data_IF_589889359542
#
_entry.id   IF_589889359542
#
_cell.length_a   1.000
_cell.length_b   1.000
_cell.length_c   1.000
_cell.angle_alpha   90.00
_cell.angle_beta   90.00
_cell.angle_gamma   90.00
#
_symmetry.space_group_name_H-M   'P 1'
#
loop_
_entity.id
_entity.type
_entity.pdbx_description
1 polymer ?
#
# COMPACT_ATOMS: atom_id res chain seq x y z
N UNK A 1 -7.49 11.59 -17.58
CA UNK A 1 -6.85 12.60 -18.61
C UNK A 1 -5.44 12.83 -17.80
N UNK A 2 -5.44 13.45 -17.34
CA UNK A 2 -3.69 13.76 -16.43
C UNK A 2 -3.04 12.62 -16.81
N UNK A 3 -3.49 11.76 -15.99
CA UNK A 3 -2.54 10.87 -15.95
C UNK A 3 -2.29 9.66 -17.06
N UNK A 4 -3.19 9.56 -18.32
CA UNK A 4 -3.27 9.28 -19.55
C UNK A 4 -1.54 9.97 -20.03
N UNK A 5 -1.55 11.56 -19.91
CA UNK A 5 -0.50 12.33 -20.64
C UNK A 5 0.63 11.99 -19.78
N UNK A 6 0.38 11.52 -18.94
CA UNK A 6 1.56 10.97 -17.29
C UNK A 6 2.33 10.09 -18.32
N UNK A 7 1.51 8.96 -18.39
CA UNK A 7 1.64 7.35 -18.79
C UNK A 7 2.42 7.46 -20.10
N UNK A 8 2.06 8.57 -21.15
CA UNK A 8 2.22 8.93 -22.11
C UNK A 8 4.08 9.56 -22.35
N UNK A 9 4.21 9.74 -21.10
CA UNK A 9 5.57 10.72 -20.78
C UNK A 9 5.83 12.01 -21.09
N UNK A 10 3.95 12.92 -21.22
CA UNK A 10 4.06 13.66 -21.65
C UNK A 10 3.21 14.55 -20.57
N UNK A 11 4.22 14.92 -19.42
CA UNK A 11 3.85 15.67 -18.03
C UNK A 11 3.67 16.99 -18.37
N UNK A 12 3.88 17.60 -19.34
CA UNK A 12 3.54 18.91 -19.17
C UNK A 12 1.79 19.26 -20.08
N UNK A 13 1.25 18.14 -20.21
CA UNK A 13 0.10 17.76 -20.90
C UNK A 13 -0.95 17.26 -19.81
N UNK A 14 -0.23 16.30 -19.20
CA UNK A 14 -0.86 15.87 -17.65
C UNK A 14 -0.85 17.22 -16.37
N UNK A 15 -0.17 18.18 -16.15
CA UNK A 15 -0.23 19.19 -15.64
C UNK A 15 -1.17 20.26 -15.89
N UNK A 16 -1.38 20.07 -16.87
CA UNK A 16 -2.94 21.01 -17.26
C UNK A 16 -3.97 20.35 -16.93
N UNK A 17 -3.70 19.16 -16.55
CA UNK A 17 -5.31 18.27 -16.24
C UNK A 17 -5.31 18.20 -14.90
N UNK A 18 -4.20 18.33 -14.16
CA UNK A 18 -4.13 18.21 -13.15
C UNK A 18 -3.76 19.38 -12.43
N UNK A 19 -3.68 20.71 -12.96
CA UNK A 19 -4.20 21.99 -12.78
C UNK A 19 -5.67 22.21 -12.58
N UNK A 20 -6.15 21.81 -13.73
CA UNK A 20 -7.69 21.79 -13.75
C UNK A 20 -8.38 20.93 -12.72
N UNK A 21 -8.06 19.78 -12.38
CA UNK A 21 -8.80 19.19 -11.52
C UNK A 21 -8.29 19.63 -10.37
N UNK A 22 -7.41 20.16 -9.49
CA UNK A 22 -7.36 20.91 -8.39
C UNK A 22 -8.38 22.26 -8.62
N UNK A 23 -8.14 22.94 -9.68
CA UNK A 23 -9.04 24.23 -9.61
C UNK A 23 -10.86 23.97 -9.63
N UNK A 24 -10.92 22.67 -9.78
CA UNK A 24 -12.46 22.08 -9.77
C UNK A 24 -12.62 21.50 -7.97
N UNK A 25 -11.30 21.46 -7.23
CA UNK A 25 -11.65 20.90 -5.67
C UNK A 25 -10.95 19.41 -5.57
N UNK A 26 -10.55 18.79 -6.70
CA UNK A 26 -10.22 17.49 -6.88
C UNK A 26 -8.47 17.32 -6.19
N UNK A 27 -8.56 17.02 -4.58
CA UNK A 27 -7.53 16.89 -3.34
C UNK A 27 -6.80 16.17 -4.47
N UNK A 28 -6.55 14.90 -5.02
CA UNK A 28 -5.49 14.49 -5.50
C UNK A 28 -4.96 14.89 -6.94
N UNK A 29 -6.02 16.14 -7.80
CA UNK A 29 -5.04 16.62 -8.95
C UNK A 29 -4.81 17.45 -8.05
N UNK A 30 -4.49 18.57 -7.10
CA UNK A 30 -3.56 19.26 -6.42
C UNK A 30 -2.28 18.63 -5.76
N UNK A 31 -2.52 17.34 -4.86
CA UNK A 31 -0.78 16.28 -4.81
C UNK A 31 -0.69 15.82 -6.54
N UNK A 32 -1.31 15.71 -7.59
CA UNK A 32 0.02 15.75 -8.63
C UNK A 32 0.25 16.96 -9.85
N UNK A 33 -0.63 17.87 -9.32
CA UNK A 33 -0.06 19.15 -9.85
C UNK A 33 1.44 19.52 -9.27
N UNK A 34 1.28 19.27 -7.60
CA UNK A 34 2.31 19.26 -6.78
C UNK A 34 3.76 18.80 -7.27
N UNK A 35 3.22 17.05 -7.29
CA UNK A 35 4.47 16.15 -8.02
C UNK A 35 5.10 16.45 -9.32
N UNK A 36 4.00 17.03 -10.09
CA UNK A 36 4.47 16.95 -11.54
C UNK A 36 5.17 18.94 -11.53
N UNK A 37 4.92 19.75 -10.51
CA UNK A 37 5.79 20.55 -10.75
C UNK A 37 6.98 20.53 -9.86
N UNK A 38 7.04 19.45 -8.77
CA UNK A 38 8.33 19.51 -8.31
C UNK A 38 9.02 18.72 -9.11
N UNK A 39 9.13 17.17 -10.00
CA UNK A 39 10.39 17.22 -11.06
C UNK A 39 10.33 17.91 -11.89
N UNK A 40 9.42 19.16 -12.33
CA UNK A 40 10.12 19.97 -12.93
C UNK A 40 11.02 21.50 -11.94
N UNK A 41 11.24 20.93 -10.74
CA UNK A 41 12.15 21.55 -9.86
C UNK A 41 11.41 22.91 -9.50
N UNK A 42 10.21 23.26 -10.26
CA UNK A 42 9.20 24.13 -9.94
C UNK A 42 8.79 24.32 -8.38
N UNK A 43 9.69 24.47 -7.28
CA UNK A 43 9.32 24.14 -6.17
C UNK A 43 8.49 25.15 -5.34
N UNK A 44 8.14 26.38 -5.62
CA UNK A 44 7.04 27.58 -5.27
C UNK A 44 6.27 26.75 -5.81
N UNK A 45 5.96 26.89 -7.09
CA UNK A 45 4.34 25.44 -7.49
C UNK A 45 4.30 24.62 -7.04
N UNK A 46 5.13 23.67 -7.06
CA UNK A 46 5.08 22.71 -5.82
C UNK A 46 4.28 22.87 -4.37
N UNK A 47 5.17 24.08 -3.84
CA UNK A 47 4.46 24.03 -2.53
C UNK A 47 3.15 24.82 -2.78
N UNK A 48 2.49 25.28 -3.62
CA UNK A 48 1.45 26.19 -3.60
C UNK A 48 0.66 25.01 -3.96
N UNK A 49 0.59 24.02 -4.91
CA UNK A 49 -0.57 22.97 -4.73
C UNK A 49 -0.59 21.81 -3.62
N UNK A 50 0.40 21.28 -3.15
CA UNK A 50 0.54 20.51 -1.62
C UNK A 50 -0.16 21.68 -0.45
N UNK A 51 -0.17 23.05 -0.45
CA UNK A 51 -0.52 23.47 0.49
C UNK A 51 -2.44 23.40 -0.27
N UNK A 52 -2.58 23.54 -1.22
CA UNK A 52 -4.05 23.35 -1.63
C UNK A 52 -4.75 21.61 -1.05
N UNK A 53 -4.07 21.12 -1.46
CA UNK A 53 -4.22 19.62 -0.91
C UNK A 53 -4.56 19.53 0.17
N UNK A 54 -3.78 20.11 1.23
CA UNK A 54 -3.98 20.77 2.35
C UNK A 54 -4.98 21.21 3.25
N UNK A 55 -5.47 22.32 2.18
CA UNK A 55 -6.61 23.07 2.56
C UNK A 55 -7.93 22.48 2.16
N UNK A 56 -7.97 21.55 1.21
CA UNK A 56 -9.17 20.95 0.74
C UNK A 56 -8.85 19.19 1.88
N UNK A 57 -8.36 19.19 2.76
CA UNK A 57 -8.33 17.93 3.62
C UNK A 57 -7.20 16.98 3.62
N UNK A 58 -6.44 17.01 2.77
CA UNK A 58 -4.60 16.20 2.87
C UNK A 58 -3.92 16.18 3.16
N UNK A 59 -3.69 15.88 4.44
CA UNK A 59 -2.74 16.69 5.38
C UNK A 59 -1.25 16.00 5.12
N UNK A 60 -1.33 14.69 4.12
CA UNK A 60 0.25 14.49 3.36
C UNK A 60 0.39 15.76 2.61
N UNK A 61 0.19 16.60 2.31
CA UNK A 61 0.39 17.71 1.21
C UNK A 61 1.61 18.54 2.45
N UNK A 62 1.99 17.86 3.74
CA UNK A 62 2.55 19.07 4.65
C UNK A 62 3.80 18.28 4.57
N UNK A 63 3.92 17.39 4.27
CA UNK A 63 5.25 16.13 4.40
C UNK A 63 6.00 16.31 2.81
N UNK A 64 5.35 16.53 1.56
CA UNK A 64 5.70 16.45 0.71
C UNK A 64 6.24 17.91 0.24
N UNK A 65 5.46 19.55 1.12
CA UNK A 65 6.29 20.61 1.77
C UNK A 65 7.00 20.32 2.09
N UNK A 66 7.92 19.80 3.17
CA UNK A 66 8.37 19.06 4.26
C UNK A 66 9.79 18.89 2.63
N UNK A 67 9.33 18.30 2.07
CA UNK A 67 10.69 17.42 1.22
C UNK A 67 11.18 18.00 0.20
N UNK A 68 9.93 19.00 -0.13
CA UNK A 68 10.27 20.36 -0.80
C UNK A 68 11.44 21.29 -0.72
N UNK A 69 11.06 21.72 0.64
CA UNK A 69 12.01 22.87 1.61
C UNK A 69 13.25 21.88 1.66
N UNK A 70 13.95 20.94 1.95
CA UNK A 70 14.75 20.10 2.19
C UNK A 70 15.29 20.47 0.46
N UNK A 71 14.89 19.98 -0.45
CA UNK A 71 15.31 19.90 -2.10
C UNK A 71 16.26 21.48 -2.05
N UNK A 72 15.64 22.29 -1.79
CA UNK A 72 15.43 23.99 -1.91
C UNK A 72 16.72 24.52 -0.78
N UNK A 73 17.24 23.63 -0.21
CA UNK A 73 18.00 23.67 1.48
C UNK A 73 17.79 24.60 2.08
N UNK A 74 16.25 24.45 2.80
CA UNK A 74 15.50 25.49 3.90
C UNK A 74 15.19 24.36 4.61
N UNK A 75 16.50 23.56 5.69
CA UNK A 75 15.87 22.67 6.68
C UNK A 75 14.79 22.94 7.43
N UNK A 76 15.31 24.72 8.67
CA UNK A 76 14.54 24.92 9.06
C UNK A 76 12.67 25.07 8.43
N UNK A 77 12.38 25.57 7.28
CA UNK A 77 11.49 25.20 6.71
C UNK A 77 10.68 24.06 6.66
N UNK A 78 11.45 23.29 6.21
CA UNK A 78 11.43 21.56 6.13
C UNK A 78 10.87 21.29 7.58
N UNK A 79 11.61 21.53 8.88
CA UNK A 79 10.91 21.14 10.37
C UNK A 79 9.75 21.64 10.61
N UNK A 80 9.67 22.69 10.15
CA UNK A 80 7.94 23.43 10.43
C UNK A 80 7.15 22.30 9.89
N UNK A 81 7.37 22.25 8.58
CA UNK A 81 6.36 21.42 7.83
C UNK A 81 5.60 19.80 8.11
N UNK A 82 6.79 19.47 8.50
CA UNK A 82 6.65 17.98 9.01
C UNK A 82 6.24 18.14 10.55
N UNK A 83 6.65 19.44 10.96
CA UNK A 83 5.53 19.67 12.69
C UNK A 83 3.96 19.60 12.21
N UNK A 84 3.96 20.32 11.24
CA UNK A 84 2.43 20.81 10.88
C UNK A 84 1.58 19.53 10.98
N UNK A 85 2.20 18.42 10.04
CA UNK A 85 1.45 17.15 9.65
C UNK A 85 1.41 15.93 10.77
N UNK A 86 2.79 16.15 11.16
CA UNK A 86 2.90 15.13 12.36
C UNK A 86 2.05 15.52 13.35
N UNK A 87 2.28 16.88 14.15
CA UNK A 87 0.86 17.42 14.80
C UNK A 87 -0.90 16.77 14.69
N UNK A 88 -1.17 16.51 13.82
CA UNK A 88 -2.29 16.06 12.77
C UNK A 88 -2.11 14.42 12.73
N UNK A 89 -1.10 14.07 13.73
CA UNK A 89 -0.88 12.40 13.22
C UNK A 89 -0.90 11.95 11.75
N UNK A 90 -0.36 12.55 10.85
CA UNK A 90 -0.32 11.88 9.38
C UNK A 90 1.04 11.43 9.08
N UNK A 91 0.96 10.42 9.00
CA UNK A 91 2.35 9.20 8.97
C UNK A 91 3.47 10.05 7.90
N UNK A 92 3.24 10.21 7.25
CA UNK A 92 4.39 10.59 6.39
C UNK A 92 5.11 12.03 6.80
N UNK A 93 4.28 12.81 7.38
CA UNK A 93 5.03 14.35 7.58
C UNK A 93 5.78 13.76 9.45
N UNK A 94 4.93 12.48 10.29
CA UNK A 94 6.21 11.86 11.19
C UNK A 94 7.49 11.32 10.93
N UNK A 95 7.60 9.90 9.83
CA UNK A 95 8.51 9.74 9.51
C UNK A 95 9.59 9.90 8.85
N UNK A 96 9.03 11.43 8.16
CA UNK A 96 9.89 12.33 7.70
C UNK A 96 10.75 13.20 8.73
N UNK A 97 9.87 13.48 9.80
CA UNK A 97 10.02 14.27 10.95
C UNK A 97 11.23 13.83 11.53
N UNK A 98 10.70 12.21 11.78
CA UNK A 98 11.94 11.70 12.92
C UNK A 98 13.33 11.24 11.97
N UNK A 99 13.19 11.07 10.44
CA UNK A 99 14.32 10.90 9.56
C UNK A 99 15.17 12.42 9.77
N UNK A 100 14.45 13.19 9.14
CA UNK A 100 14.89 14.78 9.41
C UNK A 100 15.58 15.01 10.90
N UNK A 101 15.41 14.77 11.83
CA UNK A 101 16.14 14.83 13.07
C UNK A 101 17.36 13.77 13.16
N UNK A 102 17.27 12.75 12.86
CA UNK A 102 18.06 11.59 12.45
C UNK A 102 19.46 12.29 11.75
N UNK A 103 18.95 12.53 10.59
CA UNK A 103 19.84 12.84 9.23
C UNK A 103 20.79 13.84 9.09
N UNK A 104 20.09 14.77 9.24
CA UNK A 104 19.68 16.31 8.86
C UNK A 104 20.47 17.10 10.49
N UNK A 105 19.89 16.90 11.44
CA UNK A 105 20.10 17.83 12.34
C UNK A 105 20.88 17.00 13.56
N UNK A 106 21.13 15.80 13.39
CA UNK A 106 22.06 14.86 14.29
C UNK A 106 21.75 14.65 15.90
N UNK A 107 20.09 14.77 15.49
CA UNK A 107 19.71 14.72 17.12
C UNK A 107 18.69 13.67 17.77
N UNK A 108 19.27 12.22 17.85
CA UNK A 108 19.15 11.25 18.05
C UNK A 108 18.09 10.97 19.21
N UNK A 109 18.00 11.96 20.16
CA UNK A 109 16.85 12.06 20.89
C UNK A 109 15.27 12.23 20.59
N UNK A 110 15.31 13.75 19.58
CA UNK A 110 14.39 14.05 19.06
C UNK A 110 13.81 13.04 17.71
N UNK A 111 14.54 12.38 17.51
CA UNK A 111 14.68 11.35 16.33
C UNK A 111 13.64 10.21 16.77
N UNK A 112 14.60 10.09 18.15
CA UNK A 112 13.33 8.56 19.05
C UNK A 112 12.39 8.92 19.16
N UNK A 113 12.31 9.96 19.82
CA UNK A 113 10.63 10.53 20.42
C UNK A 113 9.87 10.77 18.97
N UNK A 114 10.24 11.28 17.61
CA UNK A 114 9.08 11.76 17.02
C UNK A 114 8.82 9.84 16.32
N UNK A 115 9.98 8.71 16.34
CA UNK A 115 9.85 7.70 15.98
C UNK A 115 8.59 6.78 17.23
N UNK A 116 8.75 7.53 18.40
CA UNK A 116 7.52 6.21 19.26
C UNK A 116 6.79 7.29 19.03
N UNK A 117 6.25 8.21 19.02
CA UNK A 117 5.29 9.20 18.31
C UNK A 117 4.26 8.44 17.77
N UNK A 118 4.92 8.39 16.42
CA UNK A 118 4.20 8.00 14.87
C UNK A 118 3.77 6.24 15.24
N UNK A 119 4.31 5.18 15.65
CA UNK A 119 4.22 4.28 15.87
C UNK A 119 2.66 4.50 17.38
N UNK A 120 2.19 5.27 17.22
CA UNK A 120 0.71 5.82 18.29
C UNK A 120 0.26 5.91 17.66
N UNK A 121 0.25 6.50 16.03
CA UNK A 121 -0.71 7.37 15.26
C UNK A 121 -1.93 6.18 14.87
N UNK A 122 -3.07 6.80 15.50
CA UNK A 122 -4.05 6.16 15.54
C UNK A 122 -4.67 5.49 13.64
N UNK A 123 -4.55 6.44 12.43
CA UNK A 123 -5.07 5.80 11.25
C UNK A 123 -3.45 5.89 10.26
N UNK A 124 -2.42 4.98 10.91
CA UNK A 124 -1.25 4.91 10.33
C UNK A 124 -1.32 3.88 9.07
N UNK A 125 -1.36 3.83 8.03
CA UNK A 125 -1.25 2.47 7.50
C UNK A 125 0.54 1.63 7.79
N UNK A 126 0.14 0.30 7.57
CA UNK A 126 0.88 -0.60 7.37
C UNK A 126 2.48 -0.47 7.13
N UNK A 127 2.88 0.44 6.29
CA UNK A 127 4.17 0.70 5.48
C UNK A 127 4.76 1.83 6.24
N UNK A 128 4.31 2.59 6.59
CA UNK A 128 4.41 4.12 7.75
C UNK A 128 4.95 3.19 8.77
N UNK A 129 3.60 2.05 9.48
CA UNK A 129 4.15 1.59 10.67
C UNK A 129 5.12 0.97 10.29
N UNK A 130 5.75 -0.10 9.45
CA UNK A 130 6.64 -0.88 9.66
C UNK A 130 8.08 0.47 9.30
N UNK A 131 8.08 1.21 8.66
CA UNK A 131 8.93 2.28 8.52
C UNK A 131 8.97 2.58 10.14
N UNK A 132 8.32 3.34 10.46
CA UNK A 132 8.18 3.95 12.18
C UNK A 132 8.65 2.66 12.88
N UNK A 133 8.40 1.51 13.15
CA UNK A 133 9.14 0.76 14.20
C UNK A 133 10.43 0.58 13.63
N UNK A 134 10.95 0.61 12.64
CA UNK A 134 12.63 0.64 12.28
C UNK A 134 13.23 1.68 12.77
N UNK A 135 12.53 2.80 12.45
CA UNK A 135 13.38 3.76 12.94
C UNK A 135 13.30 3.83 14.42
N UNK A 136 12.22 3.49 14.86
CA UNK A 136 12.06 3.42 16.32
C UNK A 136 13.24 2.52 16.99
N UNK A 137 13.36 1.62 16.90
CA UNK A 137 14.43 0.68 16.51
C UNK A 137 16.00 1.50 16.19
N UNK A 138 15.73 2.03 15.65
CA UNK A 138 17.52 2.12 14.97
C UNK A 138 17.61 4.03 15.85
N UNK A 139 17.00 4.58 15.85
CA UNK A 139 17.14 6.12 16.91
C UNK A 139 17.10 5.91 18.08
N UNK A 140 16.34 5.15 18.75
CA UNK A 140 16.60 4.93 20.49
C UNK A 140 17.58 4.27 20.47
N UNK A 141 18.02 3.06 19.88
CA UNK A 141 19.56 2.79 19.91
C UNK A 141 20.78 3.47 19.85
N UNK A 142 20.32 4.83 18.93
CA UNK A 142 21.67 5.80 18.84
C UNK A 142 21.38 6.83 19.70
N UNK A 143 20.54 6.62 20.32
CA UNK A 143 20.02 7.88 21.55
C UNK A 143 20.11 7.56 22.83
N UNK A 144 20.76 5.76 22.94
CA UNK A 144 20.97 5.21 24.24
C UNK A 144 19.60 5.41 24.87
N UNK A 145 18.37 5.22 24.22
CA UNK A 145 17.05 5.27 25.09
C UNK A 145 16.54 4.05 25.04
N UNK A 146 16.08 3.28 25.82
CA UNK A 146 15.37 1.86 26.35
C UNK A 146 14.52 2.15 25.34
N UNK A 147 14.05 0.67 24.42
CA UNK A 147 12.77 0.54 24.08
C UNK A 147 11.97 -0.33 24.60
N UNK A 148 10.82 -0.78 25.46
CA UNK A 148 10.46 -1.55 26.09
C UNK A 148 10.42 -3.12 25.29
N UNK A 149 10.39 -3.93 25.18
CA UNK A 149 10.42 -4.92 24.98
C UNK A 149 8.60 -5.62 25.02
N UNK A 150 8.13 -6.21 24.00
CA UNK A 150 6.86 -6.34 23.70
C UNK A 150 7.17 -7.88 25.24
N UNK A 151 6.21 -7.65 25.95
CA UNK A 151 6.81 -8.70 26.89
C UNK A 151 5.14 -9.94 26.39
N UNK A 152 6.56 -10.92 26.00
CA UNK A 152 6.01 -12.31 25.27
C UNK A 152 5.58 -13.49 26.76
N UNK A 153 4.17 -13.14 26.88
CA UNK A 153 3.42 -13.77 28.02
C UNK A 153 3.04 -15.14 27.15
N UNK A 154 3.12 -16.25 27.22
CA UNK A 154 2.37 -16.95 26.73
C UNK A 154 1.44 -17.52 27.29
N UNK A 155 -0.18 -17.46 26.92
CA UNK A 155 -1.06 -17.92 27.51
C UNK A 155 -0.90 -19.66 27.47
N UNK A 156 -1.67 -20.46 28.58
CA UNK A 156 -1.12 -21.78 28.49
C UNK A 156 -2.10 -22.46 27.76
N UNK A 157 -1.74 -23.34 27.14
CA UNK A 157 -2.17 -24.33 26.60
C UNK A 157 -2.81 -25.69 26.92
N UNK A 158 -4.01 -25.87 26.24
CA UNK A 158 -4.67 -27.60 26.44
C UNK A 158 -4.31 -28.23 25.21
N UNK A 159 -3.27 -29.38 25.86
CA UNK A 159 -2.69 -30.82 25.08
C UNK A 159 -4.50 -31.93 25.09
N UNK A 160 -4.76 -32.29 24.16
CA UNK A 160 -4.19 -33.35 23.56
C UNK A 160 -5.40 -33.97 22.52
N UNK A 161 -4.71 -34.48 21.22
CA UNK A 161 -4.77 -35.90 21.40
C UNK A 161 -4.19 -36.02 19.68
N UNK A 162 -3.63 -37.42 19.75
CA UNK A 162 -2.49 -37.54 18.49
C UNK A 162 -3.19 -38.58 17.46
N UNK A 163 -3.45 -38.93 15.88
CA UNK A 163 -2.98 -39.54 15.02
C UNK A 163 -2.26 -39.62 13.84
N UNK A 164 -1.67 -40.66 13.43
CA UNK A 164 -1.07 -40.94 12.61
C UNK A 164 -1.01 -40.35 11.30
N UNK A 165 0.47 -40.16 10.59
CA UNK A 165 0.69 -40.11 8.88
C UNK A 165 -0.03 -41.28 8.11
N UNK A 166 0.12 -41.25 6.59
CA UNK A 166 1.35 -41.66 5.93
C UNK A 166 1.60 -40.18 5.08
N UNK A 167 3.01 -40.20 4.62
CA UNK A 167 3.46 -39.65 3.76
C UNK A 167 3.47 -40.09 1.91
N UNK A 168 2.64 -39.32 1.05
CA UNK A 168 4.08 -39.53 0.06
C UNK A 168 4.32 -38.93 -0.61
N UNK A 169 5.38 -38.75 -0.80
CA UNK A 169 6.38 -37.43 -1.45
C UNK A 169 6.34 -37.37 -3.26
N UNK A 170 5.34 -36.47 -3.35
CA UNK A 170 6.37 -36.04 -4.77
C UNK A 170 6.30 -34.49 -5.20
N UNK A 171 7.47 -34.75 -5.32
CA UNK A 171 8.39 -33.32 -6.22
C UNK A 171 7.06 -32.82 -7.50
N UNK A 172 6.57 -31.58 -7.60
CA UNK A 172 5.51 -31.35 -8.46
C UNK A 172 5.59 -29.99 -8.35
N UNK A 173 6.81 -29.45 -8.76
CA UNK A 173 7.11 -27.69 -8.81
C UNK A 173 5.56 -27.21 -9.74
N UNK A 174 4.81 -26.13 -9.51
CA UNK A 174 3.53 -25.74 -10.14
C UNK A 174 3.80 -24.85 -10.94
N UNK A 175 3.48 -25.03 -12.44
CA UNK A 175 3.56 -24.82 -13.42
C UNK A 175 2.65 -23.25 -13.68
N UNK A 176 3.27 -22.28 -13.51
CA UNK A 176 1.33 -20.87 -13.59
C UNK A 176 0.86 -21.17 -14.72
N UNK A 177 -0.55 -21.88 -14.21
CA UNK A 177 -1.50 -21.95 -15.53
C UNK A 177 -1.92 -20.57 -16.17
N UNK A 178 -1.64 -20.77 -17.04
CA UNK A 178 -2.05 -18.98 -17.91
C UNK A 178 -3.91 -19.03 -17.57
N UNK A 179 -3.79 -17.55 -17.29
CA UNK A 179 -5.08 -16.80 -16.77
C UNK A 179 -6.20 -17.36 -18.33
N UNK A 180 -7.55 -17.64 -17.83
CA UNK A 180 -9.12 -17.47 -18.81
C UNK A 180 -9.36 -15.93 -19.52
N UNK A 181 -9.82 -15.79 -20.26
CA UNK A 181 -10.45 -14.75 -20.94
C UNK A 181 -11.14 -13.93 -20.09
N UNK A 182 -11.89 -14.65 -19.12
CA UNK A 182 -13.18 -14.14 -18.37
C UNK A 182 -13.23 -14.75 -17.25
N UNK A 183 -14.21 -13.39 -16.27
CA UNK A 183 -14.64 -13.83 -14.72
C UNK A 183 -15.51 -15.41 -14.93
N UNK A 184 -15.41 -16.11 -13.59
CA UNK A 184 -15.74 -16.72 -13.02
C UNK A 184 -16.46 -16.90 -11.78
N UNK A 185 -17.09 -17.45 -11.49
CA UNK A 185 -18.36 -17.66 -10.19
C UNK A 185 -17.00 -18.36 -9.52
N UNK A 186 -16.32 -17.95 -8.43
CA UNK A 186 -15.59 -18.83 -7.50
C UNK A 186 -16.12 -20.12 -6.45
N UNK A 187 -15.13 -20.96 -6.45
CA UNK A 187 -15.79 -22.77 -6.06
C UNK A 187 -16.24 -21.98 -4.51
N UNK A 188 -17.00 -22.68 -4.03
CA UNK A 188 -17.18 -22.41 -2.55
C UNK A 188 -16.09 -22.91 -1.41
N UNK A 189 -15.79 -22.19 -0.84
CA UNK A 189 -14.84 -22.10 0.25
C UNK A 189 -14.88 -23.81 1.38
N UNK A 190 -14.04 -24.62 1.46
CA UNK A 190 -13.70 -25.49 2.32
C UNK A 190 -14.18 -25.52 3.91
N UNK A 191 -15.20 -26.20 4.31
CA UNK A 191 -15.32 -26.02 5.85
C UNK A 191 -13.71 -26.11 7.00
N UNK A 192 -12.92 -26.57 6.63
CA UNK A 192 -12.07 -26.28 6.78
C UNK A 192 -10.54 -25.58 6.55
N UNK A 193 -11.27 -24.66 4.63
CA UNK A 193 -10.55 -23.62 4.55
C UNK A 193 -9.31 -22.97 5.45
N UNK A 194 -7.87 -22.92 5.40
CA UNK A 194 -7.19 -22.06 6.23
C UNK A 194 -6.92 -20.48 5.17
N UNK A 195 -7.25 -19.44 6.27
CA UNK A 195 -7.12 -17.70 5.82
C UNK A 195 -5.74 -17.54 6.26
N UNK A 196 -4.95 -17.03 5.45
CA UNK A 196 -3.85 -16.44 5.93
C UNK A 196 -3.44 -14.89 5.34
N UNK A 197 -2.32 -13.92 6.44
CA UNK A 197 -2.39 -12.65 5.65
C UNK A 197 -1.00 -13.08 4.69
N UNK A 198 -1.20 -12.05 3.64
CA UNK A 198 0.01 -12.13 2.62
C UNK A 198 0.20 -10.17 2.75
N UNK A 199 1.74 -9.94 2.07
CA UNK A 199 1.78 -8.68 2.32
C UNK A 199 1.25 -7.81 1.23
N UNK A 200 1.07 -6.68 1.83
CA UNK A 200 0.74 -5.31 0.85
C UNK A 200 -0.65 -5.45 0.19
N UNK A 201 -1.31 -4.03 0.12
CA UNK A 201 -2.61 -3.52 -0.56
C UNK A 201 -2.50 -3.98 -2.23
N UNK A 202 -3.73 -3.86 -2.55
CA UNK A 202 -3.80 -4.05 -4.27
C UNK A 202 -3.86 -2.64 -4.56
N UNK A 203 -3.66 -1.93 -5.51
CA UNK A 203 -3.34 -0.80 -6.11
C UNK A 203 -3.14 -0.85 -7.46
N UNK A 204 -3.87 0.69 -8.11
CA UNK A 204 -3.59 0.60 -9.54
C UNK A 204 -2.18 0.94 -10.02
N UNK A 205 -2.12 0.32 -11.03
CA UNK A 205 -0.63 0.99 -11.76
C UNK A 205 -1.05 1.36 -13.16
N UNK A 206 -1.52 2.83 -13.12
CA UNK A 206 -1.39 3.54 -14.51
C UNK A 206 -3.17 3.00 -14.55
N UNK A 207 -3.56 3.07 -15.86
CA UNK A 207 -5.07 2.92 -15.80
C UNK A 207 -5.22 1.49 -16.90
N UNK A 208 -4.12 0.52 -16.52
CA UNK A 208 -4.36 -0.43 -17.31
C UNK A 208 -3.95 -2.11 -16.22
N UNK A 209 -3.84 -1.33 -14.99
CA UNK A 209 -4.22 -2.93 -14.43
C UNK A 209 -3.76 -2.80 -12.99
N UNK A 210 -4.56 -3.83 -11.85
CA UNK A 210 -4.02 -3.90 -10.27
C UNK A 210 -3.40 -4.72 -10.14
N UNK A 211 -2.42 -4.00 -9.41
CA UNK A 211 -1.23 -4.98 -9.13
C UNK A 211 -1.79 -5.50 -7.83
N UNK A 212 -1.44 -7.08 -7.33
CA UNK A 212 -1.62 -7.82 -5.91
C UNK A 212 -0.86 -8.34 -5.05
N UNK A 213 0.43 -7.95 -4.34
CA UNK A 213 1.27 -8.33 -4.17
C UNK A 213 1.62 -9.68 -3.33
N UNK A 214 2.44 -10.47 -3.60
CA UNK A 214 2.21 -12.30 -2.85
C UNK A 214 3.11 -12.48 -2.16
N UNK A 215 4.49 -11.06 -2.20
CA UNK A 215 5.75 -11.23 -1.94
C UNK A 215 6.42 -10.13 -1.29
N UNK A 216 7.03 -10.03 -0.72
CA UNK A 216 8.02 -9.10 -0.09
C UNK A 216 9.30 -8.28 0.52
N UNK A 217 10.09 -9.94 0.33
CA UNK A 217 11.24 -9.82 0.15
C UNK A 217 11.69 -11.04 -1.10
N UNK A 218 13.28 -10.55 -1.34
CA UNK A 218 13.81 -11.53 -2.32
C UNK A 218 13.84 -12.88 -1.79
N UNK A 219 13.29 -13.84 -1.58
CA UNK A 219 13.43 -15.25 -0.99
C UNK A 219 12.55 -15.68 -0.23
N UNK A 220 11.66 -15.23 -0.27
CA UNK A 220 10.02 -15.38 0.83
C UNK A 220 9.10 -16.11 -0.62
N UNK A 221 8.97 -17.55 -0.33
CA UNK A 221 8.17 -18.60 -1.06
C UNK A 221 7.29 -18.03 -1.66
N UNK A 222 6.33 -17.52 -2.40
CA UNK A 222 5.10 -17.48 -3.07
C UNK A 222 4.14 -18.08 -2.93
N UNK A 223 2.97 -17.71 -2.36
CA UNK A 223 2.03 -18.98 -1.81
C UNK A 223 1.93 -19.41 -3.08
N UNK A 224 1.42 -20.74 -3.11
CA UNK A 224 0.85 -21.75 -3.70
C UNK A 224 -0.74 -20.78 -4.13
N UNK A 225 -0.66 -20.59 -4.95
CA UNK A 225 -2.03 -20.20 -5.57
C UNK A 225 -2.54 -20.45 -7.10
N UNK A 226 -3.73 -21.01 -6.93
CA UNK A 226 -4.57 -21.44 -8.36
C UNK A 226 -5.58 -19.98 -8.80
N UNK A 227 -5.94 -19.06 -7.86
CA UNK A 227 -6.85 -18.25 -8.57
C UNK A 227 -6.34 -16.87 -7.57
N UNK A 228 -6.75 -15.47 -8.49
CA UNK A 228 -7.39 -14.20 -7.19
C UNK A 228 -8.87 -14.05 -8.25
N UNK A 229 -9.37 -13.76 -7.09
CA UNK A 229 -10.86 -13.53 -6.46
C UNK A 229 -10.92 -12.21 -6.09
N UNK A 230 -11.93 -11.27 -6.84
CA UNK A 230 -12.23 -10.14 -6.43
C UNK A 230 -13.48 -10.12 -6.10
N UNK A 231 -14.06 -9.43 -5.42
CA UNK A 231 -15.60 -8.67 -4.90
C UNK A 231 -15.67 -7.28 -5.10
N UNK A 232 -16.79 -6.75 -5.15
CA UNK A 232 -17.10 -5.00 -4.56
C UNK A 232 -17.07 -4.74 -3.01
N UNK A 233 -15.97 -3.70 -2.59
CA UNK A 233 -16.19 -3.26 -1.87
C UNK A 233 -17.76 -2.49 -1.20
N UNK A 234 -18.14 -2.80 -0.17
CA UNK A 234 -19.72 -2.59 0.22
C UNK A 234 -20.65 -3.55 0.16
N UNK A 235 -20.50 -4.53 -0.37
CA UNK A 235 -21.04 -5.89 -0.94
C UNK A 235 -20.50 -6.92 0.05
N UNK A 236 -20.49 -6.97 1.11
CA UNK A 236 -20.04 -8.10 1.81
C UNK A 236 -20.42 -9.52 1.77
N UNK A 237 -21.50 -9.46 1.40
CA UNK A 237 -22.75 -11.07 1.11
C UNK A 237 -22.50 -10.58 -0.53
N UNK A 238 -21.96 -10.14 -1.50
CA UNK A 238 -21.39 -10.77 -2.95
C UNK A 238 -20.59 -11.89 -2.97
N UNK A 239 -20.61 -12.42 -3.82
CA UNK A 239 -19.69 -13.71 -3.66
C UNK A 239 -18.49 -13.38 -4.44
N UNK A 240 -17.34 -14.40 -3.82
CA UNK A 240 -16.27 -14.17 -5.06
C UNK A 240 -16.56 -14.15 -6.54
N UNK A 241 -15.50 -13.74 -7.47
CA UNK A 241 -15.29 -13.80 -8.32
C UNK A 241 -13.53 -14.16 -9.03
N UNK A 242 -13.36 -15.14 -9.43
CA UNK A 242 -12.28 -15.45 -10.25
C UNK A 242 -11.87 -14.68 -11.13
N UNK A 243 -10.67 -13.75 -11.06
CA UNK A 243 -9.98 -13.23 -12.14
C UNK A 243 -8.89 -13.50 -12.87
N UNK A 244 -8.95 -13.50 -14.26
CA UNK A 244 -7.98 -13.12 -14.96
C UNK A 244 -6.33 -12.80 -14.64
N UNK A 245 -5.65 -13.39 -14.01
CA UNK A 245 -3.85 -12.22 -13.58
C UNK A 245 -2.52 -12.73 -14.46
N UNK A 246 -1.97 -12.16 -14.27
CA UNK A 246 -0.56 -13.01 -14.63
C UNK A 246 0.37 -12.58 -13.73
N UNK A 247 1.09 -13.81 -13.15
CA UNK A 247 2.29 -13.26 -12.15
C UNK A 247 3.60 -12.81 -12.73
N UNK A 248 3.81 -11.76 -12.04
CA UNK A 248 4.85 -10.90 -12.64
C UNK A 248 6.02 -11.23 -11.24
N UNK A 249 7.39 -10.52 -11.75
CA UNK A 249 8.44 -10.44 -10.29
C UNK A 249 8.85 -9.24 -10.64
N UNK A 250 9.42 -8.06 -9.44
CA UNK A 250 10.01 -6.97 -9.77
C UNK A 250 11.31 -6.86 -10.12
N UNK A 251 12.00 -6.63 -11.09
CA UNK A 251 13.17 -6.90 -11.08
C UNK A 251 14.53 -6.27 -10.30
N UNK A 252 13.78 -5.34 -9.46
CA UNK A 252 14.33 -4.26 -8.52
C UNK A 252 14.46 -5.25 -7.09
N UNK A 253 13.24 -5.61 -6.70
CA UNK A 253 12.70 -5.30 -5.65
C UNK A 253 12.65 -7.35 -5.22
N UNK A 254 12.47 -8.01 -6.12
CA UNK A 254 12.43 -9.57 -6.37
C UNK A 254 11.09 -10.18 -6.24
N UNK A 255 10.14 -8.90 -5.90
CA UNK A 255 8.90 -8.57 -5.21
C UNK A 255 8.07 -9.32 -6.41
N UNK A 256 6.94 -10.57 -5.93
CA UNK A 256 6.24 -11.50 -6.90
C UNK A 256 4.57 -10.72 -6.56
N UNK A 257 4.17 -10.07 -7.66
CA UNK A 257 3.09 -10.03 -7.48
C UNK A 257 2.04 -10.37 -8.68
N UNK A 258 0.73 -10.51 -8.81
CA UNK A 258 -0.19 -11.12 -9.67
C UNK A 258 -0.91 -9.65 -10.61
N UNK A 259 -0.83 -9.23 -11.49
CA UNK A 259 -1.55 -8.60 -12.33
C UNK A 259 -2.80 -8.75 -12.78
N UNK A 260 -3.51 -7.72 -12.32
CA UNK A 260 -5.16 -8.26 -12.93
C UNK A 260 -5.53 -7.51 -13.88
N UNK A 261 -5.43 -7.31 -15.08
CA UNK A 261 -5.82 -6.73 -15.96
C UNK A 261 -7.29 -5.62 -15.61
N UNK A 262 -7.13 -4.33 -15.77
CA UNK A 262 -8.29 -3.29 -15.36
C UNK A 262 -9.35 -2.93 -16.41
N UNK A 263 -9.31 -2.89 -17.78
CA UNK A 263 -9.83 -3.23 -18.64
C UNK A 263 -11.40 -4.09 -18.68
N UNK A 264 -11.11 -5.42 -17.88
CA UNK A 264 -12.32 -6.24 -17.47
C UNK A 264 -13.17 -5.38 -16.84
N UNK A 265 -12.58 -4.80 -15.93
CA UNK A 265 -13.73 -4.53 -15.05
C UNK A 265 -14.53 -2.95 -15.65
N UNK A 266 -13.61 -2.18 -16.49
CA UNK A 266 -14.11 -1.00 -16.92
C UNK A 266 -14.95 -1.31 -18.16
N UNK A 267 -14.84 -2.70 -18.88
CA UNK A 267 -15.37 -3.07 -19.81
C UNK A 267 -17.09 -3.64 -18.86
N UNK A 268 -17.32 -3.83 -17.79
CA UNK A 268 -18.39 -4.40 -16.95
C UNK A 268 -18.93 -3.39 -15.88
N UNK A 269 -18.35 -2.64 -15.33
CA UNK A 269 -18.63 -1.24 -14.53
C UNK A 269 -18.71 0.25 -15.42
N UNK A 270 -18.03 0.09 -16.22
CA UNK A 270 -18.46 1.44 -17.31
C UNK A 270 -18.03 2.50 -16.48
N UNK A 271 -19.21 3.39 -16.99
CA UNK A 271 -18.97 4.73 -15.88
C UNK A 271 -19.06 5.04 -14.43
N UNK A 272 -19.24 3.03 -14.06
CA UNK A 272 -20.04 3.20 -12.30
C UNK A 272 -18.73 3.03 -11.52
N UNK A 273 -18.29 4.10 -10.74
CA UNK A 273 -17.49 4.03 -9.85
C UNK A 273 -16.88 2.63 -9.22
N UNK A 274 -15.90 1.85 -9.06
CA UNK A 274 -15.84 0.73 -8.63
C UNK A 274 -14.74 0.43 -7.67
N UNK A 275 -14.61 0.00 -6.66
CA UNK A 275 -13.51 -0.57 -6.19
C UNK A 275 -13.47 -1.84 -5.63
N UNK A 276 -12.50 -2.72 -6.12
CA UNK A 276 -12.44 -4.20 -6.43
C UNK A 276 -11.65 -4.63 -4.85
N UNK A 277 -12.34 -5.17 -3.80
CA UNK A 277 -11.52 -5.88 -3.09
C UNK A 277 -10.89 -7.05 -3.39
N UNK A 278 -9.62 -7.83 -3.44
CA UNK A 278 -8.59 -8.94 -4.10
C UNK A 278 -8.52 -9.68 -3.09
N UNK A 279 -8.15 -11.05 -3.06
CA UNK A 279 -7.69 -11.86 -2.30
C UNK A 279 -7.21 -13.06 -3.10
N UNK A 280 -5.89 -14.01 -2.64
CA UNK A 280 -5.49 -14.88 -3.83
C UNK A 280 -6.27 -15.85 -3.02
N UNK A 281 -6.10 -17.33 -3.76
CA UNK A 281 -6.30 -18.46 -2.89
C UNK A 281 -6.01 -19.93 -3.93
N UNK A 282 -6.21 -20.98 -3.34
CA UNK A 282 -6.00 -22.56 -3.69
C UNK A 282 -6.85 -22.82 -3.64
N UNK A 283 -7.56 -23.34 -4.79
CA UNK A 283 -8.44 -24.89 -5.33
C UNK A 283 -7.99 -25.65 -5.23
N UNK A 284 -8.71 -27.11 -4.79
CA UNK A 284 -8.58 -28.22 -4.65
C UNK A 284 -9.79 -28.68 -4.98
N UNK A 285 -9.99 -29.93 -6.26
CA UNK A 285 -10.94 -30.71 -5.99
C UNK A 285 -12.03 -29.95 -5.94
N UNK A 286 -12.40 -28.52 -6.71
CA UNK A 286 -13.67 -27.71 -6.67
C UNK A 286 -13.59 -27.21 -5.51
N UNK A 287 -12.97 -26.87 -4.61
CA UNK A 287 -13.05 -26.04 -3.01
C UNK A 287 -12.09 -25.45 -3.06
N UNK A 288 -12.23 -23.72 -2.38
CA UNK A 288 -11.27 -22.81 -2.21
C UNK A 288 -10.83 -24.16 -0.16
N UNK A 289 -9.54 -23.76 -0.47
CA UNK A 289 -8.95 -24.43 0.67
C UNK A 289 -7.72 -23.80 1.42
N UNK A 290 -7.14 -23.01 0.59
CA UNK A 290 -6.34 -21.87 1.29
C UNK A 290 -6.78 -20.11 0.57
N UNK A 291 -6.86 -19.81 1.47
CA UNK A 291 -7.04 -18.01 1.49
C UNK A 291 -5.94 -17.05 1.76
N UNK A 292 -5.49 -16.52 0.87
CA UNK A 292 -4.87 -15.20 1.51
C UNK A 292 -5.30 -13.80 1.37
N UNK A 293 -5.57 -12.92 1.74
CA UNK A 293 -6.43 -11.87 1.81
C UNK A 293 -5.13 -10.62 2.24
N UNK A 294 -5.51 -9.60 1.87
CA UNK A 294 -4.76 -8.60 1.95
C UNK A 294 -5.49 -7.76 2.17
N UNK A 295 -4.91 -6.47 2.97
CA UNK A 295 -5.60 -5.35 3.61
C UNK A 295 -6.62 -4.59 2.49
N UNK A 296 -7.43 -3.68 2.86
CA UNK A 296 -8.01 -3.02 1.90
C UNK A 296 -7.32 -2.55 0.67
N UNK A 297 -7.72 -2.57 -0.67
CA UNK A 297 -7.51 -1.73 -1.68
C UNK A 297 -7.27 -0.28 -1.31
N UNK A 298 -6.35 0.43 -2.14
CA UNK A 298 -6.31 2.06 -2.06
C UNK A 298 -7.40 2.58 -2.29
N UNK A 299 -8.18 2.65 -3.05
CA UNK A 299 -9.57 3.17 -3.21
C UNK A 299 -10.58 2.62 -2.30
N UNK A 300 -10.99 2.00 -0.98
CA UNK A 300 -11.48 1.77 0.12
C UNK A 300 -11.48 2.88 0.84
N UNK A 301 -10.88 3.93 0.97
CA UNK A 301 -11.02 4.80 1.57
C UNK A 301 -12.11 5.97 0.88
N UNK A 302 -12.03 6.39 0.08
CA UNK A 302 -13.31 6.86 -0.72
C UNK A 302 -14.30 6.33 -1.66
N UNK A 303 -14.42 4.94 -1.16
CA UNK A 303 -15.63 4.52 -2.25
C UNK A 303 -16.64 4.53 -0.78
N UNK A 304 -17.74 5.07 -1.65
CA UNK A 304 -19.13 4.92 -1.10
C UNK A 304 -19.47 3.99 -2.00
N UNK A 305 -20.25 2.76 -1.48
CA UNK A 305 -20.71 1.73 -2.40
C UNK A 305 -22.17 2.06 -3.38
#
# INVERSE_FOLDING_TARGET
>A
MGIIFEDDGNLKEALKWYVKASNDGYVPGSMYAGFTYKSFKSYELAKKYFNIAVEQGEPGGYAQIGDTNLLQGNPSEAEKYYLLGANLNEPFSGNGLATFYFEIKKDDAKACFWAKKVVQFKDIDQDNLVLAKKNLVTYCKAAGIPIASPSTTPAPSPSKTKAATPTPSVTATPKPIASSDSFKVSAPVAANAQIDEIFGRAFKNGLSYWVIPLTNVKGAKVPEITTIQFRLIGYPDAGWLDVPYKLKTDPDFGTVYAEVDDFLFDAIFKDIKYCPEFRAAREENGKIVRIWNKGKPDCATDYNP
#
